data_IF_955908941026
#
_entry.id   IF_955908941026
#
_cell.length_a   1.000
_cell.length_b   1.000
_cell.length_c   1.000
_cell.angle_alpha   90.00
_cell.angle_beta   90.00
_cell.angle_gamma   90.00
#
_symmetry.space_group_name_H-M   'P 1'
#
loop_
_entity.id
_entity.type
_entity.pdbx_description
1 polymer ?
#
# COMPACT_ATOMS: atom_id res chain seq x y z
N UNK A 1 -33.55 28.07 -51.86
CA UNK A 1 -34.25 28.49 -51.89
C UNK A 1 -35.26 29.02 -50.58
N UNK A 2 -35.34 29.93 -50.17
CA UNK A 2 -35.87 30.36 -49.04
C UNK A 2 -35.54 29.59 -48.13
N UNK A 3 -34.64 30.52 -46.89
CA UNK A 3 -34.99 31.82 -45.98
C UNK A 3 -36.09 32.49 -45.40
N UNK A 4 -35.35 32.70 -43.98
CA UNK A 4 -36.20 33.41 -42.78
C UNK A 4 -35.08 33.16 -41.71
N UNK A 5 -34.51 33.67 -40.70
CA UNK A 5 -34.40 34.94 -40.17
C UNK A 5 -35.17 35.85 -39.33
N UNK A 6 -34.99 35.68 -37.94
CA UNK A 6 -35.56 36.94 -37.21
C UNK A 6 -34.56 37.10 -35.73
N UNK A 7 -34.43 38.24 -35.78
CA UNK A 7 -33.90 38.99 -34.98
C UNK A 7 -34.57 39.80 -33.54
N UNK A 8 -33.71 40.20 -32.76
CA UNK A 8 -34.01 41.33 -31.95
C UNK A 8 -35.00 40.71 -30.38
N UNK A 9 -34.92 41.31 -29.14
CA UNK A 9 -34.56 42.75 -28.97
C UNK A 9 -34.03 42.77 -27.55
N UNK A 10 -33.09 43.61 -27.33
CA UNK A 10 -32.87 44.10 -25.58
C UNK A 10 -34.19 44.25 -25.07
N UNK A 11 -33.34 44.48 -23.28
CA UNK A 11 -34.00 45.08 -22.69
C UNK A 11 -33.05 45.48 -21.21
N UNK A 12 -32.50 46.45 -21.18
CA UNK A 12 -32.13 47.23 -20.04
C UNK A 12 -33.18 47.74 -18.76
N UNK A 13 -32.47 47.42 -17.47
CA UNK A 13 -33.53 48.34 -16.24
C UNK A 13 -32.36 48.47 -15.51
N UNK A 14 -32.17 49.76 -14.97
CA UNK A 14 -31.56 50.80 -14.39
C UNK A 14 -32.64 51.11 -13.72
N UNK A 15 -32.21 51.05 -12.17
CA UNK A 15 -33.30 51.91 -11.02
C UNK A 15 -32.37 52.07 -9.89
N UNK A 16 -32.55 52.89 -9.69
CA UNK A 16 -31.76 54.06 -8.72
C UNK A 16 -32.80 53.95 -7.79
N UNK A 17 -32.87 54.32 -6.45
CA UNK A 17 -33.59 54.92 -5.23
C UNK A 17 -32.39 54.96 -4.19
N UNK A 18 -32.00 56.40 -4.02
CA UNK A 18 -31.74 56.70 -2.34
C UNK A 18 -32.57 56.58 -1.28
N UNK A 19 -32.07 56.20 -0.01
CA UNK A 19 -32.57 57.17 0.72
C UNK A 19 -31.56 56.72 2.23
N UNK A 20 -31.01 57.39 2.99
CA UNK A 20 -30.82 57.31 4.37
C UNK A 20 -31.66 56.41 5.86
N UNK A 21 -30.75 56.05 6.53
CA UNK A 21 -31.08 56.34 8.04
C UNK A 21 -30.08 55.75 8.75
N UNK A 22 -29.26 56.29 9.29
CA UNK A 22 -28.28 56.47 10.54
C UNK A 22 -28.95 55.59 12.11
N UNK A 23 -28.03 54.75 12.21
CA UNK A 23 -28.72 54.63 13.86
C UNK A 23 -27.26 53.92 14.44
N UNK A 24 -26.38 54.64 15.21
CA UNK A 24 -25.66 54.65 16.29
C UNK A 24 -25.78 53.89 17.13
N UNK A 25 -25.37 52.54 17.24
CA UNK A 25 -24.86 51.86 18.52
C UNK A 25 -24.06 50.85 18.62
N UNK A 26 -22.86 51.13 19.07
CA UNK A 26 -21.80 50.43 19.59
C UNK A 26 -22.13 49.44 20.44
N UNK A 27 -21.11 47.95 20.64
CA UNK A 27 -21.09 47.10 21.60
C UNK A 27 -20.26 45.78 21.27
N UNK A 28 -19.44 46.02 21.86
CA UNK A 28 -18.75 44.52 22.49
C UNK A 28 -18.39 43.58 20.77
N UNK A 29 -16.68 44.08 20.39
CA UNK A 29 -16.08 43.10 19.87
C UNK A 29 -15.66 41.97 20.31
N UNK A 30 -15.75 40.74 20.47
CA UNK A 30 -16.00 39.54 21.44
C UNK A 30 -15.94 38.38 20.43
N UNK A 31 -14.55 38.70 19.31
CA UNK A 31 -14.15 37.57 18.33
C UNK A 31 -15.11 36.46 18.55
N UNK A 32 -16.25 35.66 18.65
CA UNK A 32 -16.55 34.65 18.60
C UNK A 32 -16.03 33.73 17.25
N UNK A 33 -14.96 32.79 18.09
CA UNK A 33 -14.39 31.97 17.08
C UNK A 33 -15.41 31.17 16.46
N UNK A 34 -15.97 30.87 15.54
CA UNK A 34 -17.15 29.93 14.90
C UNK A 34 -15.91 29.03 14.10
N UNK A 35 -16.24 27.88 15.06
CA UNK A 35 -15.46 26.34 14.26
C UNK A 35 -15.66 26.78 13.32
N UNK A 36 -14.82 26.72 12.56
CA UNK A 36 -14.99 26.01 10.91
C UNK A 36 -15.68 24.65 11.51
N UNK A 37 -17.00 25.06 10.64
CA UNK A 37 -17.38 23.63 10.37
C UNK A 37 -16.72 23.07 9.17
N UNK A 38 -16.22 21.93 9.25
CA UNK A 38 -15.25 20.99 8.13
C UNK A 38 -16.89 20.10 7.83
N UNK A 39 -17.45 20.91 7.09
CA UNK A 39 -19.34 20.81 6.27
C UNK A 39 -18.50 20.75 4.89
N UNK A 40 -18.21 20.30 4.43
CA UNK A 40 -18.00 20.29 2.70
C UNK A 40 -17.55 18.43 2.03
N UNK A 41 -16.52 18.04 2.57
CA UNK A 41 -16.08 16.92 1.50
C UNK A 41 -16.29 15.46 1.76
N UNK A 42 -17.49 15.30 3.46
CA UNK A 42 -17.27 14.32 3.41
C UNK A 42 -18.53 13.24 2.51
N UNK A 43 -19.52 14.55 1.62
CA UNK A 43 -20.43 13.96 0.98
C UNK A 43 -20.77 13.70 -0.18
N UNK A 44 -19.13 13.00 -0.62
CA UNK A 44 -19.15 12.80 -2.03
C UNK A 44 -18.54 11.14 -2.28
N UNK A 45 -18.62 10.47 -1.10
CA UNK A 45 -17.65 9.65 -1.80
C UNK A 45 -19.03 8.30 -1.60
N UNK A 46 -18.86 7.41 -2.92
CA UNK A 46 -19.41 6.61 -3.58
C UNK A 46 -19.52 5.10 -2.58
N UNK A 47 -20.43 4.58 -2.14
CA UNK A 47 -20.18 3.17 -1.19
C UNK A 47 -19.81 2.67 -2.62
N UNK A 48 -18.57 1.24 -1.65
CA UNK A 48 -18.33 0.50 -3.16
C UNK A 48 -19.64 -0.90 -3.37
N UNK A 49 -20.00 -0.58 -3.86
CA UNK A 49 -20.79 -1.67 -4.84
C UNK A 49 -19.82 -2.74 -5.76
N UNK A 50 -18.87 -3.03 -5.57
CA UNK A 50 -18.05 -3.45 -6.33
C UNK A 50 -18.33 -5.22 -6.24
N UNK A 51 -18.59 -6.02 -7.33
CA UNK A 51 -19.05 -7.49 -7.32
C UNK A 51 -17.60 -8.28 -7.38
N UNK A 52 -17.59 -9.55 -7.43
CA UNK A 52 -16.72 -10.90 -7.41
C UNK A 52 -16.45 -10.85 -9.03
N UNK A 53 -14.66 -10.94 -9.57
CA UNK A 53 -14.92 -11.51 -11.21
C UNK A 53 -15.73 -12.18 -11.71
N UNK A 54 -15.93 -13.64 -11.04
CA UNK A 54 -16.84 -15.07 -11.81
C UNK A 54 -17.67 -14.83 -11.30
N UNK A 55 -18.94 -14.80 -12.17
CA UNK A 55 -20.35 -14.94 -11.96
C UNK A 55 -20.37 -16.25 -11.07
N UNK A 56 -19.30 -17.32 -11.71
CA UNK A 56 -20.11 -18.64 -10.91
C UNK A 56 -20.44 -19.02 -9.30
N UNK A 57 -19.80 -17.86 -9.10
CA UNK A 57 -20.21 -18.14 -6.81
C UNK A 57 -21.40 -17.08 -6.91
N UNK A 58 -22.09 -16.22 -7.71
CA UNK A 58 -22.91 -16.11 -7.50
C UNK A 58 -24.20 -16.80 -7.38
N UNK A 59 -23.70 -17.90 -8.02
CA UNK A 59 -25.31 -18.85 -8.06
C UNK A 59 -25.06 -20.40 -7.01
N UNK A 60 -24.08 -20.11 -6.65
CA UNK A 60 -24.06 -21.32 -4.78
C UNK A 60 -25.35 -20.56 -3.94
N UNK A 61 -26.42 -20.20 -4.54
CA UNK A 61 -27.33 -20.21 -3.59
C UNK A 61 -27.71 -21.30 -2.22
N UNK A 62 -27.50 -20.82 -1.04
CA UNK A 62 -27.73 -21.98 -0.17
C UNK A 62 -29.23 -23.10 -0.20
N UNK A 63 -29.12 -24.06 -0.75
CA UNK A 63 -30.16 -24.56 -1.19
C UNK A 63 -31.20 -25.22 0.09
N UNK A 64 -31.81 -24.51 0.45
CA UNK A 64 -32.75 -24.84 2.02
C UNK A 64 -32.46 -26.30 2.54
N UNK A 65 -32.00 -26.55 3.59
CA UNK A 65 -32.56 -27.32 4.75
C UNK A 65 -31.40 -27.53 5.38
N UNK A 66 -30.91 -27.19 5.86
CA UNK A 66 -29.97 -27.58 7.50
C UNK A 66 -30.15 -26.49 8.42
N UNK A 67 -30.77 -27.23 9.11
CA UNK A 67 -30.94 -26.34 10.97
C UNK A 67 -30.17 -26.36 11.38
N UNK A 68 -30.27 -24.90 11.79
CA UNK A 68 -29.55 -23.98 12.74
C UNK A 68 -28.59 -24.25 13.52
N UNK A 69 -27.05 -24.47 13.10
CA UNK A 69 -25.95 -24.18 13.86
C UNK A 69 -25.08 -23.61 12.18
N UNK A 70 -25.92 -22.85 11.25
CA UNK A 70 -24.78 -22.10 10.06
C UNK A 70 -24.63 -20.53 10.62
N UNK A 71 -24.07 -20.69 11.51
CA UNK A 71 -23.19 -19.63 11.87
C UNK A 71 -21.72 -19.19 10.85
N UNK A 72 -21.48 -20.42 10.22
CA UNK A 72 -20.12 -20.56 9.86
C UNK A 72 -19.76 -20.04 8.37
N UNK A 73 -20.92 -20.20 7.45
CA UNK A 73 -20.59 -19.65 6.07
C UNK A 73 -20.65 -18.29 5.62
N UNK A 74 -20.26 -17.15 6.30
CA UNK A 74 -19.63 -16.16 6.07
C UNK A 74 -18.07 -15.98 6.35
N UNK A 75 -17.44 -17.18 5.45
CA UNK A 75 -16.43 -17.48 4.66
C UNK A 75 -15.86 -16.17 3.89
N UNK A 76 -15.79 -14.88 4.48
CA UNK A 76 -15.02 -14.32 4.26
C UNK A 76 -14.82 -13.26 2.67
N UNK A 77 -15.64 -12.35 2.17
CA UNK A 77 -15.29 -12.35 1.40
C UNK A 77 -14.26 -10.90 1.02
N UNK A 78 -13.04 -10.94 2.19
CA UNK A 78 -11.84 -10.48 2.17
C UNK A 78 -10.97 -11.45 1.43
N UNK A 79 -11.12 -12.70 0.87
CA UNK A 79 -10.41 -13.13 0.02
C UNK A 79 -10.48 -13.08 -1.23
N UNK A 80 -11.55 -12.23 -2.13
CA UNK A 80 -12.38 -11.82 -3.37
C UNK A 80 -11.78 -10.58 -3.65
N UNK A 81 -11.42 -10.45 -4.75
CA UNK A 81 -11.17 -9.07 -5.61
C UNK A 81 -12.75 -9.22 -6.21
N UNK A 82 -12.49 -7.49 -5.68
CA UNK A 82 -13.63 -6.86 -6.36
C UNK A 82 -13.87 -5.96 -7.51
N UNK A 83 -14.53 -5.89 -8.50
CA UNK A 83 -14.45 -4.90 -9.47
C UNK A 83 -15.77 -3.95 -9.73
N UNK A 84 -15.72 -3.32 -10.41
CA UNK A 84 -17.03 -2.17 -10.74
C UNK A 84 -17.90 -3.23 -11.87
N UNK A 85 -19.07 -3.06 -11.99
CA UNK A 85 -19.68 -4.24 -13.41
C UNK A 85 -19.17 -3.77 -14.73
N UNK A 86 -19.49 -2.73 -14.86
CA UNK A 86 -18.94 -2.14 -15.90
C UNK A 86 -17.28 -2.44 -16.30
N UNK A 87 -16.03 -2.34 -15.40
CA UNK A 87 -15.20 -2.80 -15.48
C UNK A 87 -15.02 -4.16 -16.07
N UNK A 88 -15.44 -5.01 -15.22
CA UNK A 88 -15.95 -6.63 -15.09
C UNK A 88 -16.21 -6.84 -16.59
N UNK A 89 -17.65 -5.91 -17.26
CA UNK A 89 -18.10 -6.03 -18.67
C UNK A 89 -17.08 -6.00 -19.78
N UNK A 90 -16.16 -4.97 -19.78
CA UNK A 90 -15.16 -4.28 -20.49
C UNK A 90 -14.17 -5.47 -20.39
N UNK A 91 -13.94 -5.81 -19.13
CA UNK A 91 -12.86 -7.29 -19.18
C UNK A 91 -13.14 -8.51 -19.93
N UNK A 92 -14.38 -8.58 -19.88
CA UNK A 92 -15.04 -9.99 -20.49
C UNK A 92 -14.94 -9.67 -21.91
N UNK A 93 -15.47 -8.42 -22.66
CA UNK A 93 -14.92 -8.09 -23.77
C UNK A 93 -13.93 -8.28 -24.44
N UNK A 94 -12.98 -7.77 -23.77
CA UNK A 94 -11.22 -7.92 -24.50
C UNK A 94 -11.15 -9.29 -24.05
N UNK A 95 -10.98 -9.88 -23.49
CA UNK A 95 -10.64 -11.29 -22.80
C UNK A 95 -10.95 -12.28 -24.09
N UNK A 96 -12.04 -11.92 -24.77
CA UNK A 96 -12.83 -12.69 -25.86
C UNK A 96 -11.89 -12.31 -27.58
N UNK A 97 -11.48 -11.28 -27.43
CA UNK A 97 -10.52 -10.87 -28.52
C UNK A 97 -9.09 -11.52 -28.42
N UNK A 98 -8.74 -12.00 -27.07
CA UNK A 98 -7.46 -12.94 -27.23
C UNK A 98 -7.68 -14.79 -27.69
N UNK A 99 -8.71 -14.71 -27.34
CA UNK A 99 -9.19 -16.13 -27.80
C UNK A 99 -9.55 -16.51 -29.37
N UNK A 100 -9.25 -17.63 -29.77
CA UNK A 100 -8.24 -18.75 -29.56
C UNK A 100 -6.82 -18.34 -29.56
N UNK A 101 -6.11 -18.96 -28.66
CA UNK A 101 -4.84 -18.74 -28.52
C UNK A 101 -3.88 -20.08 -28.19
N UNK A 102 -2.60 -19.85 -28.45
CA UNK A 102 -1.37 -21.00 -28.18
C UNK A 102 -0.66 -20.30 -26.99
N UNK A 103 -0.55 -19.49 -26.79
CA UNK A 103 0.15 -18.73 -25.45
C UNK A 103 0.11 -18.96 -24.33
N UNK A 104 0.45 -18.41 -23.16
CA UNK A 104 -0.12 -18.59 -22.06
C UNK A 104 -0.88 -17.44 -21.85
N UNK A 105 -1.72 -16.52 -21.07
CA UNK A 105 -2.61 -15.23 -20.83
C UNK A 105 -2.64 -15.28 -19.25
N UNK A 106 -1.89 -14.28 -19.02
CA UNK A 106 -1.94 -14.25 -17.53
C UNK A 106 -3.24 -12.58 -17.16
N UNK A 107 -3.41 -12.29 -16.43
CA UNK A 107 -4.58 -11.22 -16.03
C UNK A 107 -4.19 -11.41 -14.43
N UNK A 108 -3.94 -9.59 -14.35
CA UNK A 108 -3.92 -8.90 -13.42
C UNK A 108 -5.23 -7.98 -12.97
N UNK A 109 -5.73 -8.17 -11.61
CA UNK A 109 -6.92 -7.08 -11.67
C UNK A 109 -6.69 -6.49 -9.63
N UNK A 110 -6.99 -5.20 -10.06
CA UNK A 110 -5.93 -4.58 -8.59
C UNK A 110 -7.55 -3.52 -8.10
N UNK A 111 -8.24 -3.63 -7.04
CA UNK A 111 -8.96 -2.99 -6.24
C UNK A 111 -8.55 -1.85 -5.46
N UNK A 112 -9.47 -0.75 -5.41
CA UNK A 112 -8.61 0.03 -4.27
C UNK A 112 -9.99 0.65 -3.61
N UNK A 113 -10.29 0.34 -2.41
CA UNK A 113 -10.76 1.02 -1.71
C UNK A 113 -10.68 1.63 -0.44
N UNK A 114 -11.58 2.58 0.41
CA UNK A 114 -11.06 3.35 1.50
C UNK A 114 -12.20 2.28 2.97
N UNK A 115 -11.84 2.16 3.65
CA UNK A 115 -12.44 1.89 4.94
C UNK A 115 -12.54 2.51 5.60
N UNK A 116 -14.12 2.42 6.47
CA UNK A 116 -14.44 3.38 7.21
C UNK A 116 -14.32 2.74 8.67
N UNK A 117 -13.45 4.14 9.13
CA UNK A 117 -12.77 3.04 10.93
C UNK A 117 -13.96 3.36 11.73
N UNK A 118 -15.39 2.50 12.53
CA UNK A 118 -15.71 2.64 13.09
C UNK A 118 -15.25 3.81 14.62
N UNK A 119 -15.83 4.75 14.63
CA UNK A 119 -15.62 5.73 15.85
C UNK A 119 -15.84 5.13 17.00
N UNK A 120 -14.33 4.97 17.84
CA UNK A 120 -14.00 4.32 19.21
C UNK A 120 -15.03 4.70 20.01
N UNK A 121 -16.21 5.09 20.21
CA UNK A 121 -17.25 5.64 21.16
C UNK A 121 -18.51 4.97 20.89
N UNK A 122 -18.44 3.92 20.31
CA UNK A 122 -20.00 3.40 20.09
C UNK A 122 -20.10 1.91 20.19
N UNK A 123 -20.54 1.34 21.37
CA UNK A 123 -20.84 0.03 21.91
C UNK A 123 -20.67 -1.19 21.35
N UNK A 124 -19.68 -1.73 21.53
CA UNK A 124 -19.19 -3.24 20.73
C UNK A 124 -20.10 -3.88 20.36
N UNK A 125 -21.25 -4.15 20.39
CA UNK A 125 -22.48 -5.84 20.26
C UNK A 125 -22.97 -5.21 18.73
N UNK A 126 -22.90 -3.82 18.33
CA UNK A 126 -23.50 -4.31 16.74
C UNK A 126 -22.69 -4.06 15.44
N UNK A 127 -22.20 -5.28 15.53
CA UNK A 127 -21.35 -6.29 14.19
C UNK A 127 -20.99 -4.93 13.16
N UNK A 128 -19.95 -5.31 13.26
CA UNK A 128 -18.86 -4.79 12.43
C UNK A 128 -18.81 -4.75 10.55
N UNK A 129 -19.68 -4.42 10.06
CA UNK A 129 -20.18 -3.66 8.82
C UNK A 129 -19.43 -2.51 8.55
N UNK A 130 -18.21 -3.10 7.98
CA UNK A 130 -16.97 -2.03 7.85
C UNK A 130 -17.49 -1.36 6.32
N UNK A 131 -18.19 -0.64 5.97
CA UNK A 131 -18.67 -0.06 5.32
C UNK A 131 -17.38 0.05 4.02
N UNK A 132 -17.18 0.15 2.94
CA UNK A 132 -16.29 0.33 2.04
C UNK A 132 -16.84 1.64 1.28
N UNK A 133 -15.85 2.35 0.55
CA UNK A 133 -16.24 3.85 0.02
C UNK A 133 -15.19 2.94 -1.16
N UNK A 134 -15.41 4.17 -1.99
CA UNK A 134 -14.44 3.90 -3.55
C UNK A 134 -13.56 5.16 -3.00
N UNK A 135 -12.63 5.14 -3.76
CA UNK A 135 -11.41 6.38 -3.53
C UNK A 135 -11.85 7.07 -4.59
N UNK A 136 -11.07 8.04 -3.92
CA UNK A 136 -10.86 9.56 -5.48
C UNK A 136 -10.12 9.04 -6.26
N UNK A 137 -10.32 9.35 -7.85
CA UNK A 137 -9.60 9.27 -8.58
C UNK A 137 -7.89 9.96 -8.61
N UNK A 138 -7.88 10.89 -8.36
CA UNK A 138 -6.88 11.23 -7.47
C UNK A 138 -5.93 10.02 -6.76
N UNK A 139 -6.23 9.57 -5.95
CA UNK A 139 -5.74 8.66 -4.85
C UNK A 139 -5.45 7.09 -6.09
N UNK A 140 -6.13 7.08 -6.71
CA UNK A 140 -6.52 6.04 -7.80
C UNK A 140 -5.17 6.25 -8.82
N UNK A 141 -4.96 7.13 -9.69
CA UNK A 141 -4.45 7.72 -10.48
C UNK A 141 -2.88 7.70 -9.55
N UNK A 142 -2.58 7.85 -8.50
CA UNK A 142 -0.94 7.59 -8.12
C UNK A 142 -0.97 6.33 -7.46
N UNK A 143 -1.71 5.77 -7.02
CA UNK A 143 -1.54 4.05 -7.11
C UNK A 143 -0.90 3.50 -8.82
N UNK A 144 -1.83 3.84 -9.48
CA UNK A 144 -1.47 2.60 -10.70
C UNK A 144 -0.57 3.56 -11.69
N UNK A 145 0.23 5.09 -11.38
CA UNK A 145 1.27 5.38 -11.84
C UNK A 145 2.30 4.65 -11.12
N UNK A 146 2.22 4.14 -10.19
CA UNK A 146 3.26 3.05 -9.18
C UNK A 146 3.38 1.76 -9.40
N UNK A 147 2.49 1.00 -10.04
CA UNK A 147 1.87 0.23 -10.56
C UNK A 147 2.34 0.26 -12.18
N UNK A 148 2.49 1.22 -12.67
CA UNK A 148 2.51 1.62 -14.62
C UNK A 148 4.49 1.45 -14.37
N UNK A 149 5.16 1.83 -13.44
CA UNK A 149 6.56 2.12 -12.93
C UNK A 149 6.82 0.58 -13.14
N UNK A 150 6.33 -0.22 -12.26
CA UNK A 150 6.49 -1.21 -12.18
C UNK A 150 6.30 -2.08 -13.63
N UNK A 151 5.40 -1.86 -14.27
CA UNK A 151 5.19 -3.08 -15.17
C UNK A 151 6.10 -2.47 -16.90
N UNK A 152 6.73 -3.17 -17.84
CA UNK A 152 6.54 -2.94 -18.84
C UNK A 152 5.86 -2.63 -19.77
N UNK A 153 6.71 -1.31 -20.70
CA UNK A 153 5.47 -0.23 -21.52
C UNK A 153 4.87 -1.33 -22.12
N UNK A 154 5.50 -2.52 -22.88
CA UNK A 154 5.14 -3.57 -23.91
C UNK A 154 3.80 -4.28 -23.20
N UNK A 155 4.13 -4.74 -22.31
CA UNK A 155 2.46 -5.62 -21.63
C UNK A 155 1.99 -5.06 -21.28
N UNK A 156 1.21 -3.73 -21.71
CA UNK A 156 0.22 -2.94 -21.13
C UNK A 156 -1.22 -3.00 -22.42
N UNK A 157 -1.85 -3.50 -22.08
CA UNK A 157 -3.46 -3.27 -21.94
C UNK A 157 -3.94 -2.85 -20.49
N UNK A 158 -4.16 -1.55 -20.20
CA UNK A 158 -4.70 -0.97 -19.08
C UNK A 158 -6.16 -0.93 -18.99
N UNK A 159 -6.86 -1.65 -18.71
CA UNK A 159 -8.36 -1.01 -18.01
C UNK A 159 -8.34 -0.60 -16.93
N UNK A 160 -8.62 0.66 -17.26
CA UNK A 160 -8.80 1.79 -15.71
C UNK A 160 -10.67 2.31 -15.94
N UNK A 161 -11.35 1.53 -14.59
CA UNK A 161 -12.71 1.97 -14.76
C UNK A 161 -12.76 2.05 -12.92
N UNK A 162 -13.20 3.57 -12.97
CA UNK A 162 -13.59 3.73 -11.03
C UNK A 162 -12.51 3.40 -10.09
N UNK A 163 -12.78 2.25 -9.81
CA UNK A 163 -11.57 2.11 -8.65
C UNK A 163 -11.03 0.70 -8.50
N UNK A 164 -10.72 0.43 -9.92
CA UNK A 164 -9.90 -0.48 -9.83
C UNK A 164 -9.01 -0.44 -11.30
N UNK A 165 -8.72 -1.44 -11.84
CA UNK A 165 -7.77 -1.55 -12.93
C UNK A 165 -7.60 -3.51 -13.63
N UNK A 166 -7.55 -3.63 -14.36
CA UNK A 166 -7.44 -4.55 -15.22
C UNK A 166 -5.84 -4.43 -15.93
N UNK A 167 -5.22 -5.95 -16.24
CA UNK A 167 -4.38 -5.59 -16.77
C UNK A 167 -3.71 -6.83 -17.55
N UNK A 168 -3.77 -6.82 -18.84
CA UNK A 168 -3.41 -8.26 -19.69
C UNK A 168 -2.14 -8.75 -19.91
N UNK A 169 -1.99 -9.73 -19.71
CA UNK A 169 -0.06 -10.10 -20.28
C UNK A 169 -0.31 -11.47 -21.11
N UNK A 170 0.00 -11.15 -22.22
CA UNK A 170 0.06 -12.16 -23.16
C UNK A 170 1.34 -12.48 -23.05
N UNK A 171 1.50 -13.91 -23.11
CA UNK A 171 2.96 -14.67 -23.34
C UNK A 171 3.31 -14.90 -22.29
N UNK A 172 2.79 -14.36 -21.18
CA UNK A 172 3.44 -14.45 -19.53
C UNK A 172 2.33 -15.60 -19.03
N UNK A 173 3.37 -16.76 -18.64
CA UNK A 173 3.05 -17.53 -17.91
C UNK A 173 2.61 -17.57 -16.30
N UNK A 174 2.39 -18.38 -15.56
CA UNK A 174 2.33 -18.10 -14.19
C UNK A 174 3.40 -18.22 -13.40
N UNK A 175 4.85 -18.45 -13.30
CA UNK A 175 6.20 -17.76 -12.85
C UNK A 175 6.42 -16.62 -13.28
N UNK A 176 6.34 -15.97 -14.51
CA UNK A 176 6.49 -14.62 -15.01
C UNK A 176 5.26 -13.66 -14.01
N UNK A 177 3.90 -13.88 -13.82
CA UNK A 177 2.70 -13.36 -13.37
C UNK A 177 3.26 -12.79 -12.01
N UNK A 178 3.73 -14.19 -11.18
CA UNK A 178 4.28 -14.07 -9.78
C UNK A 178 4.91 -13.23 -9.61
N UNK A 179 6.24 -13.21 -10.54
CA UNK A 179 7.40 -11.93 -10.81
C UNK A 179 6.66 -10.65 -10.92
N UNK A 180 5.59 -10.49 -11.61
CA UNK A 180 5.02 -9.15 -11.88
C UNK A 180 4.58 -8.71 -10.70
N UNK A 181 4.08 -9.32 -10.65
CA UNK A 181 2.71 -9.19 -9.17
C UNK A 181 3.72 -8.82 -8.23
N UNK A 182 4.82 -9.39 -7.43
CA UNK A 182 6.02 -8.97 -6.44
C UNK A 182 6.53 -7.55 -6.82
N UNK A 183 7.09 -7.05 -8.09
CA UNK A 183 7.09 -5.86 -8.24
C UNK A 183 6.42 -4.77 -7.96
N UNK A 184 5.20 -5.00 -8.54
CA UNK A 184 3.80 -4.62 -8.52
C UNK A 184 3.93 -3.93 -7.17
N UNK A 185 3.96 -5.09 -6.43
CA UNK A 185 3.22 -5.09 -4.49
C UNK A 185 4.56 -4.34 -4.26
N UNK A 186 5.71 -4.68 -4.35
CA UNK A 186 7.20 -3.61 -3.55
C UNK A 186 6.61 -1.89 -4.26
N UNK A 187 6.03 -2.09 -5.60
CA UNK A 187 6.21 -0.65 -5.99
C UNK A 187 5.21 -0.15 -5.49
N UNK A 188 3.76 -0.44 -4.95
CA UNK A 188 3.23 0.17 -4.24
C UNK A 188 3.20 0.26 -2.99
N UNK A 189 4.39 -0.55 -2.29
CA UNK A 189 4.59 -0.49 -0.90
C UNK A 189 5.54 0.92 -0.48
N UNK A 190 6.03 0.91 -1.43
CA UNK A 190 7.25 2.68 -1.74
C UNK A 190 5.94 3.45 -1.57
N UNK A 191 4.67 4.00 -1.48
CA UNK A 191 3.69 4.66 -1.25
C UNK A 191 3.12 4.98 0.49
N UNK A 192 3.92 6.21 0.33
CA UNK A 192 4.01 6.53 1.82
C UNK A 192 2.50 7.13 1.86
N UNK A 193 1.94 6.73 2.47
CA UNK A 193 0.47 7.58 3.08
C UNK A 193 0.29 8.81 3.13
N UNK A 194 1.60 9.83 3.82
CA UNK A 194 1.79 11.02 3.74
C UNK A 194 2.26 11.55 2.36
N UNK A 195 2.36 10.74 1.52
CA UNK A 195 2.52 11.35 0.13
C UNK A 195 1.48 11.23 -0.95
N UNK A 196 0.73 10.84 -0.44
CA UNK A 196 -0.82 10.72 -1.42
C UNK A 196 -1.15 12.16 -0.88
N UNK A 197 -1.33 12.34 -1.92
CA UNK A 197 -2.70 13.99 -2.23
C UNK A 197 -3.81 13.35 -3.25
N UNK A 198 -5.10 13.91 -2.03
CA UNK A 198 -5.03 14.10 -0.93
C UNK A 198 -4.70 13.57 0.37
N UNK A 199 -4.29 14.22 1.29
CA UNK A 199 -4.01 12.91 2.48
C UNK A 199 -5.00 11.93 2.59
N UNK A 200 -4.56 10.77 3.29
CA UNK A 200 -5.51 10.07 3.39
C UNK A 200 -6.37 10.34 4.37
N UNK A 201 -7.68 10.38 4.43
CA UNK A 201 -8.56 10.55 5.69
C UNK A 201 -8.72 9.23 6.04
N UNK A 202 -8.83 8.32 5.65
CA UNK A 202 -9.54 6.67 5.70
C UNK A 202 -8.43 5.35 5.42
N UNK A 203 -8.58 4.66 6.37
CA UNK A 203 -7.33 3.08 5.43
C UNK A 203 -8.13 3.15 4.24
N UNK A 204 -6.91 3.09 3.05
CA UNK A 204 -6.61 2.79 2.34
C UNK A 204 -6.49 0.83 1.60
N UNK A 205 -7.38 0.03 1.34
CA UNK A 205 -7.37 -1.16 1.09
C UNK A 205 -7.01 -1.24 -0.63
N UNK A 206 -5.81 -1.73 -1.08
CA UNK A 206 -5.41 -2.29 -1.87
C UNK A 206 -5.49 -3.52 -2.27
N UNK A 207 -6.16 -4.05 -3.04
CA UNK A 207 -6.47 -5.75 -3.40
C UNK A 207 -6.03 -6.15 -4.83
N UNK A 208 -4.81 -6.97 -4.43
CA UNK A 208 -4.38 -7.37 -5.85
C UNK A 208 -4.78 -8.90 -5.82
N UNK A 209 -5.28 -9.44 -7.00
CA UNK A 209 -5.14 -10.85 -7.63
C UNK A 209 -5.09 -10.79 -8.93
N UNK A 210 -4.37 -12.05 -9.20
CA UNK A 210 -3.81 -12.51 -10.62
C UNK A 210 -4.59 -14.34 -10.89
N UNK A 211 -4.26 -14.16 -12.11
CA UNK A 211 -4.75 -15.71 -12.87
C UNK A 211 -4.18 -16.03 -14.00
N UNK A 212 -3.67 -17.23 -14.68
CA UNK A 212 -3.52 -17.45 -15.85
C UNK A 212 -4.09 -18.36 -16.19
N UNK A 213 -4.48 -18.23 -17.57
CA UNK A 213 -4.91 -19.54 -18.81
C UNK A 213 -4.12 -20.12 -19.54
N UNK A 214 -3.43 -21.02 -19.49
CA UNK A 214 -2.64 -21.89 -19.96
C UNK A 214 -2.91 -22.88 -21.12
N UNK A 215 -4.16 -23.05 -21.32
CA UNK A 215 -5.10 -23.83 -22.19
C UNK A 215 -5.04 -23.47 -23.22
N UNK A 216 -4.41 -24.03 -24.33
CA UNK A 216 -4.13 -23.89 -25.91
C UNK A 216 -6.01 -24.22 -26.01
N UNK A 217 -6.30 -23.36 -26.16
CA UNK A 217 -7.79 -23.59 -27.09
C UNK A 217 -7.71 -23.44 -28.34
N UNK A 218 -7.14 -24.48 -29.30
CA UNK A 218 -7.45 -24.28 -30.73
C UNK A 218 -8.50 -24.48 -31.38
N UNK A 219 -9.52 -24.97 -30.81
CA UNK A 219 -11.21 -24.83 -30.93
C UNK A 219 -11.59 -23.63 -31.38
N UNK A 220 -12.43 -22.85 -31.79
CA UNK A 220 -13.05 -21.91 -31.63
C UNK A 220 -14.45 -21.73 -31.60
N UNK A 221 -14.74 -23.29 -31.28
CA UNK A 221 -16.11 -23.21 -30.14
C UNK A 221 -16.53 -22.04 -28.87
N UNK A 222 -17.13 -21.09 -29.57
CA UNK A 222 -17.94 -20.24 -28.65
C UNK A 222 -17.78 -20.52 -26.77
N UNK A 223 -18.58 -21.55 -26.74
CA UNK A 223 -18.51 -21.82 -25.83
C UNK A 223 -17.70 -22.40 -24.78
N UNK A 224 -16.38 -22.95 -25.50
CA UNK A 224 -14.85 -23.57 -24.85
C UNK A 224 -14.14 -22.24 -24.35
N UNK A 225 -14.89 -21.03 -25.38
CA UNK A 225 -13.62 -19.55 -24.95
C UNK A 225 -14.41 -19.22 -23.88
N UNK A 226 -15.70 -18.92 -24.07
CA UNK A 226 -16.25 -18.22 -22.48
C UNK A 226 -15.89 -19.10 -21.09
N UNK A 227 -15.66 -20.64 -21.31
CA UNK A 227 -15.74 -21.30 -20.16
C UNK A 227 -14.01 -20.94 -19.72
N UNK A 228 -13.07 -20.39 -20.51
CA UNK A 228 -11.66 -20.17 -20.57
C UNK A 228 -11.71 -18.65 -19.87
N UNK A 229 -12.44 -18.13 -20.23
CA UNK A 229 -12.91 -16.07 -19.36
C UNK A 229 -13.35 -16.84 -18.21
N UNK A 230 -14.43 -17.04 -18.12
CA UNK A 230 -14.66 -17.29 -16.74
C UNK A 230 -13.61 -18.39 -15.98
N UNK A 231 -12.84 -19.27 -16.67
CA UNK A 231 -12.12 -20.00 -15.40
C UNK A 231 -10.98 -18.88 -14.97
N UNK A 232 -10.42 -17.80 -16.11
CA UNK A 232 -9.76 -16.84 -15.56
C UNK A 232 -9.71 -15.62 -14.96
N UNK A 233 -11.37 -15.26 -15.20
CA UNK A 233 -11.62 -14.28 -13.89
C UNK A 233 -11.86 -15.08 -12.82
N UNK A 234 -12.52 -16.35 -12.59
CA UNK A 234 -12.47 -17.26 -11.57
C UNK A 234 -11.20 -17.28 -10.55
N UNK A 235 -9.84 -17.41 -10.96
CA UNK A 235 -8.74 -17.47 -11.11
C UNK A 235 -8.39 -16.19 -10.21
N UNK A 236 -8.23 -14.92 -10.94
CA UNK A 236 -7.79 -14.01 -11.30
C UNK A 236 -9.10 -13.28 -10.22
N UNK A 237 -9.50 -13.82 -9.78
CA UNK A 237 -10.91 -13.31 -8.31
C UNK A 237 -10.08 -13.31 -7.07
N UNK A 238 -8.97 -14.34 -6.77
CA UNK A 238 -8.76 -14.29 -5.68
C UNK A 238 -7.65 -13.37 -5.29
N UNK A 239 -7.70 -13.13 -3.91
CA UNK A 239 -6.62 -12.39 -3.59
C UNK A 239 -5.46 -13.28 -3.01
N UNK A 240 -4.09 -12.38 -3.87
CA UNK A 240 -2.70 -12.93 -3.59
C UNK A 240 -2.12 -11.70 -3.28
N UNK A 241 -2.39 -10.28 -3.05
CA UNK A 241 -1.81 -9.36 -2.02
C UNK A 241 -2.42 -8.57 -2.05
N UNK A 242 -2.07 -7.85 -0.66
CA UNK A 242 -3.13 -7.00 0.09
C UNK A 242 -2.14 -6.04 0.57
N UNK A 243 -2.38 -4.74 0.43
CA UNK A 243 -1.54 -3.71 1.44
C UNK A 243 -2.43 -2.88 1.94
N UNK A 244 -2.30 -1.85 3.05
CA UNK A 244 -3.30 -1.39 3.97
C UNK A 244 -2.39 -0.11 4.11
N UNK A 245 -3.23 1.43 3.67
CA UNK A 245 -2.50 2.35 3.70
C UNK A 245 -3.07 3.17 4.70
N UNK A 246 -2.53 3.50 5.66
CA UNK A 246 -3.46 4.37 7.07
C UNK A 246 -2.73 6.27 7.21
N UNK A 247 -4.17 5.82 7.07
CA UNK A 247 -3.65 7.64 7.28
C UNK A 247 -2.70 8.47 8.34
N UNK A 248 -1.81 9.26 7.57
CA UNK A 248 -0.77 9.66 8.78
C UNK A 248 -1.00 10.13 10.08
N UNK A 249 -2.33 10.70 10.19
CA UNK A 249 -2.88 11.55 11.52
C UNK A 249 -3.31 9.93 12.42
N UNK A 250 -3.49 9.01 11.94
CA UNK A 250 -3.90 7.84 12.86
C UNK A 250 -2.93 6.87 12.83
N UNK A 251 -1.20 6.94 12.53
CA UNK A 251 0.11 6.44 12.81
C UNK A 251 -0.19 6.57 14.40
N UNK A 252 0.04 7.87 14.75
CA UNK A 252 0.05 7.68 16.15
C UNK A 252 -0.60 7.50 17.42
N UNK A 253 -2.13 7.44 17.22
CA UNK A 253 -2.71 6.87 17.81
C UNK A 253 -3.14 5.62 18.07
N UNK A 254 -2.97 4.85 17.07
CA UNK A 254 -2.80 3.54 17.35
C UNK A 254 -1.47 2.33 17.41
N UNK A 255 -0.71 2.91 17.48
CA UNK A 255 0.46 2.20 18.29
C UNK A 255 0.43 2.53 19.62
N UNK A 256 -0.33 2.70 20.40
CA UNK A 256 -0.92 2.34 21.55
C UNK A 256 -2.29 1.11 21.62
N UNK A 257 -2.76 0.56 20.93
CA UNK A 257 -3.88 -0.40 20.95
C UNK A 257 -2.86 -2.01 21.39
N UNK A 258 -3.15 -2.72 22.15
CA UNK A 258 -2.31 -3.70 22.33
C UNK A 258 -2.68 -4.76 21.10
N UNK A 259 -1.50 -5.65 20.59
CA UNK A 259 -1.61 -6.18 19.29
C UNK A 259 -2.49 -7.58 19.75
N UNK A 260 -3.56 -7.50 19.33
CA UNK A 260 -4.77 -8.83 19.47
C UNK A 260 -4.75 -9.85 18.43
N UNK A 261 -3.90 -9.89 17.76
CA UNK A 261 -3.61 -10.68 16.56
C UNK A 261 -2.73 -12.11 17.03
N UNK A 262 -2.09 -12.26 18.19
CA UNK A 262 -1.72 -13.43 18.84
C UNK A 262 -1.98 -14.34 19.40
N UNK A 263 -3.45 -14.06 20.27
CA UNK A 263 -4.10 -15.06 20.59
C UNK A 263 -4.98 -16.44 20.16
N UNK A 264 -5.29 -16.35 18.40
CA UNK A 264 -5.91 -17.38 18.42
C UNK A 264 -5.12 -18.78 18.02
N UNK A 265 -4.02 -18.85 17.88
CA UNK A 265 -3.44 -20.18 17.47
C UNK A 265 -3.23 -21.22 19.02
N UNK A 266 -3.34 -20.82 19.93
CA UNK A 266 -2.62 -21.68 21.34
C UNK A 266 -3.89 -21.91 22.19
N UNK A 267 -5.12 -22.43 22.21
CA UNK A 267 -5.97 -23.66 22.69
C UNK A 267 -6.46 -24.55 22.30
N UNK A 268 -5.61 -25.38 22.15
CA UNK A 268 -5.66 -27.35 21.38
C UNK A 268 -4.91 -27.55 22.08
N UNK A 269 -4.77 -28.30 23.80
CA UNK A 269 -4.65 -29.03 24.00
C UNK A 269 -4.47 -29.29 25.98
N UNK A 270 -5.41 -29.97 26.07
CA UNK A 270 -5.34 -31.00 27.26
C UNK A 270 -6.68 -31.27 27.98
N UNK A 271 -7.03 -32.52 27.55
CA UNK A 271 -7.81 -33.47 28.46
C UNK A 271 -7.24 -34.51 28.25
N UNK A 272 -6.51 -35.57 29.11
CA UNK A 272 -6.15 -36.92 28.84
C UNK A 272 -5.44 -36.94 30.23
N UNK A 273 -6.32 -36.81 31.40
CA UNK A 273 -6.18 -37.53 32.89
C UNK A 273 -6.27 -39.17 32.49
N UNK A 274 -5.28 -39.81 32.86
CA UNK A 274 -5.37 -41.06 34.31
C UNK A 274 -4.07 -41.68 34.34
N UNK A 275 -3.92 -42.29 35.79
CA UNK A 275 -3.16 -43.21 35.89
C UNK A 275 -1.61 -43.50 36.28
N UNK A 276 -0.99 -42.88 37.18
CA UNK A 276 -0.46 -43.57 39.16
C UNK A 276 -0.06 -44.91 37.97
N UNK A 277 1.02 -45.40 38.30
CA UNK A 277 2.18 -46.38 39.09
C UNK A 277 3.43 -45.95 39.48
N UNK A 278 4.13 -45.91 40.42
CA UNK A 278 5.46 -46.16 41.01
C UNK A 278 5.38 -47.47 41.58
N UNK A 279 6.37 -48.13 41.73
CA UNK A 279 8.12 -47.62 42.42
C UNK A 279 9.22 -48.65 41.65
N UNK A 280 10.20 -48.01 42.34
CA UNK A 280 11.58 -48.21 42.49
C UNK A 280 12.11 -49.62 42.20
N UNK A 281 13.77 -49.25 42.92
CA UNK A 281 14.87 -50.55 42.98
C UNK A 281 15.19 -50.83 41.54
N UNK A 282 16.49 -51.23 41.05
CA UNK A 282 17.83 -51.53 42.00
C UNK A 282 19.10 -51.54 40.84
N UNK A 283 20.44 -50.94 41.40
CA UNK A 283 21.51 -51.94 40.94
C UNK A 283 22.42 -52.06 39.92
N UNK A 284 23.19 -51.68 39.71
CA UNK A 284 24.47 -52.29 39.22
C UNK A 284 25.21 -51.96 37.99
N UNK A 285 26.65 -51.58 38.17
CA UNK A 285 27.95 -52.41 37.74
C UNK A 285 27.90 -53.26 36.87
N UNK A 286 28.96 -53.11 35.55
CA UNK A 286 30.57 -52.89 36.16
C UNK A 286 30.72 -52.48 34.51
N UNK A 287 32.02 -51.97 34.18
CA UNK A 287 33.33 -51.72 34.31
C UNK A 287 33.93 -52.07 32.49
N UNK A 288 34.91 -51.55 32.48
CA UNK A 288 35.57 -51.71 31.21
C UNK A 288 35.09 -50.29 30.04
N UNK A 289 36.22 -49.65 29.75
CA UNK A 289 37.89 -49.51 29.49
C UNK A 289 38.38 -48.80 28.30
N UNK A 290 39.24 -48.27 28.36
CA UNK A 290 40.44 -47.66 27.99
C UNK A 290 40.56 -47.76 26.16
N UNK A 291 40.74 -46.53 25.99
CA UNK A 291 41.49 -45.43 24.89
C UNK A 291 40.89 -44.49 24.57
N UNK A 292 41.66 -43.44 25.33
CA UNK A 292 42.99 -43.21 24.71
C UNK A 292 42.69 -42.55 23.08
N UNK A 293 43.11 -41.20 22.54
CA UNK A 293 43.72 -40.29 22.11
C UNK A 293 43.49 -38.95 22.37
N UNK A 294 44.15 -37.94 23.02
CA UNK A 294 44.40 -36.74 22.72
C UNK A 294 44.75 -36.27 21.12
N UNK A 295 44.18 -35.31 21.29
CA UNK A 295 45.09 -34.03 20.62
C UNK A 295 44.28 -32.67 20.05
N UNK A 296 44.87 -31.75 20.22
CA UNK A 296 44.68 -30.44 19.30
C UNK A 296 43.30 -29.79 18.85
N UNK A 297 43.45 -28.61 20.56
CA UNK A 297 42.91 -27.26 20.43
C UNK A 297 43.87 -26.34 19.06
N UNK A 298 42.74 -25.66 18.65
CA UNK A 298 43.13 -24.49 18.01
C UNK A 298 43.21 -24.08 16.17
N UNK A 299 42.90 -23.05 15.83
CA UNK A 299 42.58 -22.61 14.76
C UNK A 299 42.06 -23.06 13.25
N UNK A 300 40.89 -22.23 12.54
CA UNK A 300 41.12 -21.23 11.84
C UNK A 300 39.23 -20.90 11.39
N UNK A 301 39.64 -20.04 11.51
CA UNK A 301 38.14 -19.23 11.11
C UNK A 301 38.04 -18.86 9.17
N UNK A 302 37.30 -18.53 8.51
CA UNK A 302 36.62 -18.09 7.37
C UNK A 302 36.18 -19.40 6.45
N UNK A 303 34.97 -19.21 5.93
CA UNK A 303 34.40 -19.46 4.74
C UNK A 303 32.76 -19.80 5.09
N UNK A 304 31.82 -19.20 4.11
CA UNK A 304 31.64 -18.27 3.02
C UNK A 304 30.62 -17.45 3.15
N UNK A 305 30.32 -16.62 2.94
CA UNK A 305 29.01 -15.77 2.12
C UNK A 305 29.27 -16.12 0.87
N UNK A 306 27.46 -16.79 0.89
CA UNK A 306 27.61 -16.91 -0.69
C UNK A 306 26.34 -16.11 -1.07
N UNK A 307 26.93 -14.78 -1.73
CA UNK A 307 26.20 -13.95 -2.71
C UNK A 307 25.61 -14.60 -3.38
N UNK A 308 24.29 -14.49 -4.28
CA UNK A 308 23.89 -15.35 -5.53
C UNK A 308 24.16 -14.26 -6.22
N UNK A 309 25.36 -14.49 -7.39
CA UNK A 309 25.20 -13.60 -8.23
C UNK A 309 24.22 -14.05 -9.09
N UNK A 310 23.16 -12.63 -9.59
CA UNK A 310 22.17 -12.67 -10.88
C UNK A 310 23.41 -12.85 -12.37
N UNK A 311 22.96 -14.10 -13.12
CA UNK A 311 24.00 -14.18 -14.19
C UNK A 311 22.40 -14.26 -14.93
N UNK A 312 22.71 -12.40 -16.10
CA UNK A 312 22.04 -12.27 -17.16
C UNK A 312 22.32 -13.94 -17.76
N UNK A 313 20.92 -13.98 -18.39
CA UNK A 313 20.50 -14.89 -19.99
C UNK A 313 20.30 -14.09 -20.84
N UNK A 314 20.85 -13.83 -21.44
CA UNK A 314 20.78 -13.56 -22.59
C UNK A 314 20.44 -15.37 -23.78
N UNK A 315 19.16 -15.43 -24.05
CA UNK A 315 18.81 -15.85 -25.38
C UNK A 315 18.40 -15.45 -26.38
N UNK A 316 18.58 -14.96 -27.94
CA UNK A 316 17.98 -14.63 -28.38
C UNK A 316 17.42 -15.96 -29.29
N UNK A 317 16.34 -15.63 -29.92
CA UNK A 317 15.73 -16.08 -30.96
C UNK A 317 15.13 -15.48 -32.09
N UNK A 318 15.76 -15.84 -32.99
CA UNK A 318 15.65 -15.61 -34.44
C UNK A 318 14.20 -15.39 -34.60
N UNK A 319 13.02 -14.61 -34.72
CA UNK A 319 11.96 -15.12 -35.70
C UNK A 319 11.96 -14.14 -37.05
N UNK A 320 11.46 -15.09 -37.78
CA UNK A 320 11.44 -14.90 -39.10
C UNK A 320 10.40 -13.48 -39.25
N UNK A 321 10.30 -12.78 -39.88
CA UNK A 321 9.65 -11.22 -40.43
C UNK A 321 8.68 -12.01 -41.51
N UNK A 322 7.21 -12.02 -41.29
CA UNK A 322 6.83 -11.82 -42.56
C UNK A 322 6.06 -10.78 -42.38
N UNK A 323 6.03 -10.22 -43.82
CA UNK A 323 5.50 -8.84 -44.38
C UNK A 323 4.02 -8.34 -43.83
N UNK A 324 3.58 -7.12 -43.12
CA UNK A 324 2.49 -7.05 -43.59
C UNK A 324 2.65 -5.19 -43.64
N UNK A 325 2.78 -4.60 -44.16
CA UNK A 325 2.77 -2.98 -44.50
C UNK A 325 1.48 -2.35 -44.45
N UNK A 326 1.83 -1.63 -43.18
CA UNK A 326 1.27 -0.29 -43.46
C UNK A 326 1.75 0.94 -43.21
N UNK A 327 1.29 1.59 -44.61
CA UNK A 327 2.44 2.89 -44.38
C UNK A 327 2.09 4.48 -44.18
N UNK A 328 2.90 5.18 -43.39
CA UNK A 328 2.60 6.73 -43.23
C UNK A 328 1.49 7.24 -42.10
N UNK A 329 2.17 8.38 -41.56
CA UNK A 329 3.48 9.30 -41.72
C UNK A 329 4.04 10.40 -40.22
N UNK A 330 4.90 10.01 -39.98
CA UNK A 330 5.30 11.49 -38.98
C UNK A 330 6.85 11.42 -39.67
N UNK A 331 6.90 12.98 -40.23
CA UNK A 331 8.10 13.93 -40.14
C UNK A 331 8.30 15.37 -40.15
N UNK A 332 9.26 16.29 -39.68
CA UNK A 332 9.33 17.56 -39.53
C UNK A 332 8.65 17.84 -37.95
N UNK A 333 10.13 18.38 -37.20
CA UNK A 333 10.98 18.97 -37.71
C UNK A 333 11.97 19.32 -36.49
N UNK A 334 13.54 19.02 -36.70
CA UNK A 334 14.27 19.67 -35.38
C UNK A 334 15.11 20.36 -36.68
N UNK A 335 15.71 21.10 -36.54
CA UNK A 335 16.82 21.78 -36.80
C UNK A 335 17.49 22.50 -35.64
N UNK A 336 18.85 22.66 -36.13
CA UNK A 336 20.09 23.49 -34.47
C UNK A 336 20.01 25.11 -34.69
N UNK A 337 20.20 25.04 -33.69
CA UNK A 337 21.48 26.48 -33.13
C UNK A 337 22.45 26.26 -32.19
N UNK A 338 23.86 25.82 -32.62
CA UNK A 338 24.37 26.68 -32.25
C UNK A 338 25.53 26.79 -30.31
N UNK A 339 26.61 26.46 -30.50
CA UNK A 339 27.16 26.79 -29.29
C UNK A 339 27.43 28.28 -28.59
N UNK A 340 27.76 28.47 -27.73
CA UNK A 340 28.63 29.60 -27.43
C UNK A 340 29.38 29.57 -25.65
N UNK A 341 30.10 29.55 -25.51
CA UNK A 341 31.30 29.52 -24.76
C UNK A 341 30.71 30.91 -23.71
N UNK A 342 30.89 31.35 -22.62
CA UNK A 342 30.61 32.13 -21.47
C UNK A 342 31.17 31.77 -20.39
N UNK A 343 31.99 32.38 -20.63
CA UNK A 343 33.19 32.77 -19.22
C UNK A 343 32.47 33.21 -17.55
N UNK A 344 33.40 32.07 -16.73
CA UNK A 344 33.07 32.77 -15.08
C UNK A 344 33.27 33.70 -14.39
N UNK A 345 32.13 34.27 -14.04
CA UNK A 345 32.38 34.92 -13.34
C UNK A 345 31.13 34.43 -11.91
N UNK A 346 31.93 34.77 -10.99
CA UNK A 346 32.23 34.30 -9.29
C UNK A 346 30.64 35.61 -9.15
N UNK A 347 29.75 35.59 -8.98
CA UNK A 347 28.42 35.70 -8.32
C UNK A 347 28.40 35.82 -6.16
N UNK A 348 27.98 36.77 -6.03
CA UNK A 348 28.39 36.78 -4.38
C UNK A 348 26.85 35.87 -3.97
N UNK A 349 27.14 34.89 -2.81
CA UNK A 349 26.14 34.18 -2.82
C UNK A 349 24.74 35.01 -2.34
N UNK A 350 23.57 34.36 -2.50
CA UNK A 350 22.31 35.14 -2.40
C UNK A 350 21.88 34.10 -0.63
N UNK A 351 21.53 35.11 0.35
CA UNK A 351 21.19 34.56 1.70
C UNK A 351 19.88 34.29 1.23
N UNK A 352 19.48 33.02 1.51
CA UNK A 352 17.82 32.89 1.54
C UNK A 352 17.67 31.44 0.89
N UNK A 353 18.41 30.92 1.05
CA UNK A 353 18.11 29.34 1.01
C UNK A 353 17.14 29.04 3.06
N UNK A 354 15.96 28.42 2.59
CA UNK A 354 15.44 28.60 4.34
C UNK A 354 16.03 27.57 4.93
N UNK A 355 16.77 27.21 5.92
CA UNK A 355 17.04 25.84 6.56
C UNK A 355 16.19 24.91 6.76
N UNK A 356 16.28 23.67 6.30
CA UNK A 356 15.36 22.98 6.44
C UNK A 356 14.71 22.81 7.68
N UNK A 357 13.22 23.12 7.28
CA UNK A 357 12.32 23.44 8.45
C UNK A 357 12.29 21.68 9.59
N UNK A 358 12.82 21.39 10.50
CA UNK A 358 12.84 20.43 11.65
C UNK A 358 11.41 20.19 11.62
N UNK A 359 10.76 19.16 11.20
CA UNK A 359 9.63 18.93 11.95
C UNK A 359 9.45 18.19 13.10
N UNK A 360 8.63 18.76 14.11
CA UNK A 360 8.01 18.09 15.53
C UNK A 360 6.88 17.39 14.96
N UNK A 361 7.25 16.72 16.49
CA UNK A 361 6.67 14.95 17.11
C UNK A 361 6.25 15.04 18.53
N UNK A 362 5.08 14.83 18.58
CA UNK A 362 4.93 14.35 19.92
C UNK A 362 4.68 12.90 20.06
N UNK A 363 5.80 12.93 21.50
CA UNK A 363 6.07 11.65 21.78
C UNK A 363 5.38 11.09 22.56
N UNK A 364 5.19 9.50 21.65
CA UNK A 364 4.08 8.69 22.47
C UNK A 364 4.50 8.37 23.74
N UNK A 365 3.69 7.90 25.07
CA UNK A 365 3.74 7.56 26.23
C UNK A 365 4.40 6.88 26.47
N UNK A 366 4.85 5.55 25.48
CA UNK A 366 5.53 4.31 25.89
C UNK A 366 6.16 4.12 25.10
N UNK A 367 7.73 3.99 24.61
CA UNK A 367 7.95 3.10 23.32
C UNK A 367 8.43 1.73 23.05
N UNK A 368 8.53 1.47 21.91
CA UNK A 368 8.27 0.45 21.56
C UNK A 368 9.08 -0.94 21.93
N UNK A 369 8.92 -2.05 22.77
CA UNK A 369 10.57 -2.74 22.72
C UNK A 369 11.14 -3.10 21.41
N UNK A 370 10.92 -3.21 20.55
CA UNK A 370 11.76 -3.02 19.16
C UNK A 370 12.47 -1.93 18.80
N UNK A 371 11.94 -0.43 19.31
CA UNK A 371 12.53 0.49 19.15
C UNK A 371 13.92 1.01 20.31
N UNK A 372 13.58 0.48 21.27
CA UNK A 372 14.82 0.70 22.46
C UNK A 372 15.98 0.13 22.56
N UNK A 373 15.92 -1.22 21.79
CA UNK A 373 16.90 -1.69 21.33
C UNK A 373 17.65 -1.54 19.88
N UNK A 374 17.48 -0.23 19.61
CA UNK A 374 17.84 0.78 18.62
C UNK A 374 19.18 1.42 18.73
N UNK A 375 18.72 2.27 20.16
CA UNK A 375 19.66 3.05 21.11
C UNK A 375 20.25 2.79 22.06
N UNK A 376 21.07 2.33 22.69
CA UNK A 376 21.30 2.05 23.98
C UNK A 376 21.33 3.09 25.19
N UNK A 377 19.94 2.42 26.08
CA UNK A 377 19.89 3.45 27.24
C UNK A 377 20.96 4.28 27.76
N UNK A 378 21.95 4.16 27.91
CA UNK A 378 23.07 5.28 28.77
C UNK A 378 23.43 5.96 27.29
N UNK A 379 23.39 5.84 25.91
CA UNK A 379 23.62 6.84 24.77
C UNK A 379 22.15 7.98 24.55
N UNK A 380 21.59 7.26 24.67
CA UNK A 380 19.64 7.82 24.77
C UNK A 380 19.86 9.11 25.75
N UNK A 381 19.97 8.60 27.41
CA UNK A 381 19.98 9.81 27.53
C UNK A 381 21.81 11.20 27.57
N UNK A 382 22.56 10.38 27.68
CA UNK A 382 23.93 11.27 27.60
C UNK A 382 23.42 11.99 25.78
N UNK A 383 22.87 11.66 24.86
CA UNK A 383 22.64 12.28 23.66
C UNK A 383 20.73 13.27 24.15
N UNK A 384 20.52 13.01 24.49
CA UNK A 384 18.62 13.81 25.69
C UNK A 384 17.77 13.32 23.83
N UNK A 385 17.67 12.07 23.37
CA UNK A 385 17.16 11.08 22.48
C UNK A 385 16.42 10.39 22.95
N UNK A 386 15.30 9.85 22.17
CA UNK A 386 14.69 8.77 22.19
C UNK A 386 13.92 8.07 20.54
N UNK A 387 14.20 6.92 20.48
CA UNK A 387 13.83 6.20 18.93
C UNK A 387 12.30 6.31 18.53
N UNK A 388 11.87 6.83 17.70
CA UNK A 388 10.55 6.62 17.40
C UNK A 388 9.89 6.27 16.49
N UNK A 389 10.75 6.02 15.34
CA UNK A 389 10.31 4.82 14.09
C UNK A 389 11.32 5.02 13.56
N UNK A 390 11.45 3.53 12.69
CA UNK A 390 12.37 2.71 11.56
C UNK A 390 11.56 2.46 10.27
N UNK A 391 12.41 3.09 9.22
CA UNK A 391 12.04 2.40 8.04
C UNK A 391 13.55 2.08 6.89
N UNK A 392 13.57 0.64 6.95
CA UNK A 392 14.74 0.02 6.74
C UNK A 392 15.98 0.91 7.11
N UNK A 393 16.55 1.70 6.72
CA UNK A 393 17.85 2.22 6.93
C UNK A 393 18.16 3.80 7.34
N UNK A 394 16.88 3.89 7.64
CA UNK A 394 16.40 5.41 7.95
C UNK A 394 15.63 5.23 9.64
N UNK A 395 16.28 6.04 10.64
CA UNK A 395 15.96 5.72 12.02
C UNK A 395 15.44 7.04 12.69
N UNK A 396 13.73 7.50 12.77
CA UNK A 396 13.34 8.98 13.48
C UNK A 396 14.01 8.84 14.30
N UNK A 397 14.60 9.61 15.19
CA UNK A 397 15.03 9.86 16.58
C UNK A 397 14.66 11.56 16.72
N UNK A 398 13.47 11.48 18.15
CA UNK A 398 13.12 12.48 18.87
C UNK A 398 14.21 13.20 19.53
N UNK A 399 14.83 14.10 19.31
CA UNK A 399 15.89 14.86 19.65
C UNK A 399 15.60 16.15 20.81
N UNK A 400 16.64 16.47 21.62
CA UNK A 400 16.04 17.96 22.82
C UNK A 400 16.80 18.92 21.72
N UNK A 401 18.01 18.59 20.75
CA UNK A 401 18.93 19.34 19.80
C UNK A 401 18.64 18.72 18.73
N UNK A 402 17.52 18.80 17.43
CA UNK A 402 17.41 18.19 16.63
C UNK A 402 18.61 18.85 15.14
N UNK A 403 19.15 19.79 15.94
CA UNK A 403 20.80 20.27 14.65
C UNK A 403 21.53 20.13 15.28
N UNK A 404 22.33 19.39 16.26
CA UNK A 404 22.70 18.83 16.93
C UNK A 404 23.95 17.54 15.48
N UNK A 405 24.32 18.49 15.05
CA UNK A 405 25.23 17.41 13.96
C UNK A 405 26.08 16.47 14.34
N UNK A 406 26.97 16.49 15.69
CA UNK A 406 27.87 15.35 16.38
C UNK A 406 27.07 14.80 17.26
N UNK A 407 25.70 15.09 17.97
CA UNK A 407 24.77 14.05 18.28
C UNK A 407 24.15 12.74 17.27
N UNK A 408 23.88 13.41 16.10
CA UNK A 408 23.24 12.79 15.07
C UNK A 408 24.45 11.80 14.19
N UNK A 409 25.78 12.78 14.14
CA UNK A 409 26.77 11.58 13.55
C UNK A 409 26.92 10.91 14.51
N UNK A 410 26.88 10.69 15.89
CA UNK A 410 27.48 9.55 16.95
C UNK A 410 26.21 8.82 16.77
N UNK A 411 24.90 9.21 16.40
CA UNK A 411 23.88 7.97 16.32
C UNK A 411 23.74 6.94 15.00
N UNK A 412 24.42 7.90 13.99
CA UNK A 412 24.81 7.32 12.80
C UNK A 412 25.83 6.15 13.04
N UNK A 413 27.03 6.49 13.57
CA UNK A 413 27.89 5.51 14.13
C UNK A 413 27.61 4.17 14.83
N UNK A 414 26.45 4.73 15.83
CA UNK A 414 26.45 3.58 17.30
C UNK A 414 25.13 2.74 16.00
N UNK A 415 24.45 3.54 15.21
CA UNK A 415 23.10 2.74 14.92
C UNK A 415 23.35 1.85 13.94
N UNK A 416 24.06 2.56 12.28
CA UNK A 416 24.20 1.79 11.55
C UNK A 416 23.50 2.48 10.32
N UNK A 417 22.64 3.47 10.71
CA UNK A 417 21.18 3.64 10.37
C UNK A 417 21.45 5.63 9.80
N UNK A 418 20.70 5.77 8.94
CA UNK A 418 20.39 7.14 8.35
C UNK A 418 19.47 8.37 9.96
N UNK A 419 20.14 8.56 10.70
CA UNK A 419 19.50 9.31 11.08
C UNK A 419 18.75 10.58 10.18
N UNK A 420 16.95 10.69 10.88
CA UNK A 420 16.35 11.43 10.98
C UNK A 420 16.03 12.39 12.15
N UNK A 421 16.18 13.74 12.61
CA UNK A 421 16.22 14.57 13.60
C UNK A 421 14.71 15.21 13.79
N UNK A 422 14.18 14.69 14.53
CA UNK A 422 12.40 15.88 14.94
C UNK A 422 12.39 16.17 16.00
N UNK A 423 12.03 17.57 16.35
CA UNK A 423 12.00 18.39 17.66
C UNK A 423 11.01 17.65 18.24
N UNK A 424 10.55 17.73 19.43
CA UNK A 424 9.60 17.32 20.30
C UNK A 424 9.56 18.15 21.85
N UNK A 425 8.97 17.98 22.54
CA UNK A 425 8.66 18.27 23.90
C UNK A 425 9.70 18.16 24.48
N UNK A 426 10.75 18.96 25.08
CA UNK A 426 12.02 18.68 26.36
C UNK A 426 11.58 18.05 27.67
N UNK A 427 10.28 18.51 27.90
CA UNK A 427 9.63 17.58 29.16
C UNK A 427 9.06 16.70 29.33
N UNK A 428 8.37 16.30 27.43
CA UNK A 428 8.02 15.10 27.32
C UNK A 428 8.95 13.98 27.32
N UNK A 429 10.02 14.53 26.39
CA UNK A 429 11.23 13.25 26.36
C UNK A 429 11.90 12.92 27.58
N UNK A 430 12.39 13.91 28.38
CA UNK A 430 12.97 13.36 29.43
C UNK A 430 12.22 12.77 30.49
N UNK A 431 10.60 12.73 30.68
CA UNK A 431 9.82 12.00 31.16
C UNK A 431 10.15 10.35 30.95
N UNK A 432 10.06 10.20 29.30
CA UNK A 432 10.08 8.90 28.89
C UNK A 432 11.30 8.78 29.17
N UNK A 433 12.16 9.48 28.59
CA UNK A 433 13.23 8.56 29.18
C UNK A 433 14.09 8.63 30.91
N UNK A 434 13.32 8.85 31.67
CA UNK A 434 13.16 8.56 33.35
C UNK A 434 12.71 7.83 33.57
N UNK A 435 11.45 7.41 32.99
CA UNK A 435 9.97 6.31 33.19
C UNK A 435 10.29 5.16 32.66
N UNK A 436 10.19 5.52 31.48
CA UNK A 436 9.16 4.62 30.37
C UNK A 436 10.63 4.28 28.83
N UNK A 437 11.72 4.23 29.35
CA UNK A 437 13.12 3.70 28.17
C UNK A 437 12.36 2.47 27.81
#
# INVERSE_FOLDING_TARGET
>A
MSAKKRQASTKTGIGQNDSASSNDQGRSDRAHFMPMEERGDEALLEPCMCVPLSTRRLSSSPQSGATDEQESLFLSDEHLVQTTRQLNQALRIRLREYFPRSEPLSLLVLHVSQLDQPALTTSMEHVYQKRRYHVTQDILAQVLNNVQRAVRLRDQLLLEEGVGAAMLFPSVDEQGMQTIVERIYRSICLLQAETIVPPLVRITDIVLGCGTCRTSILNSDEYSIEQAVENLLTSSGHVVRRLLLRPALATSLWETMPDRETQLSSSLSTSGEVQKVSPAFLLNRDGNGLSESETSQEQLSQRHSHLTTYTAYETGRHLKRKDTSISHAIAASVHDIASGSATLALSPASPGSPAPSIPFLHLPTKLSPRLKHLIPYPVAQQLQCAPVGRDHHKLTVAMANPTDAEAIQRLNEITGMTIFPVSCEIEALLTLLAERW
#
